data_IF_391038339110
#
_entry.id   IF_391038339110
#
_cell.length_a   1.000
_cell.length_b   1.000
_cell.length_c   1.000
_cell.angle_alpha   90.00
_cell.angle_beta   90.00
_cell.angle_gamma   90.00
#
_symmetry.space_group_name_H-M   'P 1'
#
loop_
_entity.id
_entity.type
_entity.pdbx_description
1 polymer ?
#
# COMPACT_ATOMS: atom_id res chain seq x y z
N UNK A 1 -4.72 -8.57 -18.71
CA UNK A 1 -5.35 -9.36 -17.73
C UNK A 1 -5.54 -11.13 -18.16
N UNK A 2 -5.35 -11.74 -19.12
CA UNK A 2 -5.81 -13.13 -19.17
C UNK A 2 -4.40 -13.68 -19.70
N UNK A 3 -3.39 -12.42 -19.87
CA UNK A 3 -2.23 -12.96 -20.33
C UNK A 3 -1.18 -12.96 -18.96
N UNK A 4 -1.46 -12.02 -18.52
CA UNK A 4 -1.00 -11.42 -16.71
C UNK A 4 -1.23 -13.22 -15.82
N UNK A 5 -2.30 -12.94 -15.68
CA UNK A 5 -2.85 -13.84 -14.93
C UNK A 5 -3.34 -15.52 -15.35
N UNK A 6 -3.91 -15.45 -16.40
CA UNK A 6 -4.08 -17.14 -16.73
C UNK A 6 -2.62 -17.51 -17.55
N UNK A 7 -1.74 -16.80 -18.45
CA UNK A 7 -0.89 -17.13 -18.77
C UNK A 7 0.58 -17.27 -18.18
N UNK A 8 1.11 -15.87 -17.56
CA UNK A 8 2.50 -15.74 -16.76
C UNK A 8 2.37 -16.15 -15.06
N UNK A 9 0.75 -16.74 -14.23
CA UNK A 9 0.85 -17.00 -13.52
C UNK A 9 0.37 -15.68 -12.64
N UNK A 10 0.65 -14.42 -12.40
CA UNK A 10 0.27 -13.55 -11.72
C UNK A 10 -1.34 -13.84 -10.93
N UNK A 11 -0.44 -13.54 -9.76
CA UNK A 11 -1.81 -13.91 -8.49
C UNK A 11 -2.40 -13.16 -7.43
N UNK A 12 -1.27 -11.54 -7.54
CA UNK A 12 -1.64 -10.73 -6.88
C UNK A 12 -1.90 -9.10 -8.17
N UNK A 13 -3.31 -8.58 -7.56
CA UNK A 13 -3.43 -7.31 -8.08
C UNK A 13 -3.35 -6.01 -7.45
N UNK A 14 -2.31 -4.96 -7.36
CA UNK A 14 -2.14 -3.65 -7.09
C UNK A 14 -3.63 -2.40 -8.01
N UNK A 15 -4.27 -2.42 -6.71
CA UNK A 15 -4.77 -1.34 -7.82
C UNK A 15 -4.83 0.29 -6.78
N UNK A 16 -5.06 1.15 -7.42
CA UNK A 16 -4.71 2.65 -6.61
C UNK A 16 -6.80 3.01 -6.52
N UNK A 17 -6.52 3.82 -5.12
CA UNK A 17 -8.01 4.14 -4.20
C UNK A 17 -7.55 5.51 -5.15
N UNK A 18 -8.09 6.40 -5.90
CA UNK A 18 -8.48 7.61 -6.41
C UNK A 18 -9.30 8.65 -5.80
N UNK A 19 -8.75 9.77 -5.07
CA UNK A 19 -8.87 10.66 -4.25
C UNK A 19 -10.38 11.66 -4.73
N UNK A 20 -10.32 10.81 -6.10
CA UNK A 20 -12.24 11.81 -6.54
C UNK A 20 -13.11 10.69 -6.72
N UNK A 21 -13.49 9.70 -6.29
CA UNK A 21 -13.55 8.97 -5.34
C UNK A 21 -13.61 7.83 -7.54
N UNK A 22 -13.29 8.22 -8.25
CA UNK A 22 -13.20 7.36 -9.62
C UNK A 22 -12.78 6.21 -9.75
N UNK A 23 -13.60 4.76 -8.88
CA UNK A 23 -12.89 3.37 -8.77
C UNK A 23 -13.56 2.76 -9.90
N UNK A 24 -14.52 3.47 -10.59
CA UNK A 24 -15.49 2.24 -11.52
C UNK A 24 -13.90 1.01 -12.67
N UNK A 25 -13.02 1.70 -13.20
CA UNK A 25 -11.65 1.28 -13.50
C UNK A 25 -11.60 0.21 -12.70
N UNK A 26 -11.19 0.38 -11.30
CA UNK A 26 -10.28 -0.33 -10.48
C UNK A 26 -11.30 -1.42 -10.58
N UNK A 27 -12.50 -1.37 -9.81
CA UNK A 27 -13.42 -2.40 -9.79
C UNK A 27 -13.53 -3.25 -10.89
N UNK A 28 -13.56 -2.51 -12.36
CA UNK A 28 -13.81 -3.32 -13.70
C UNK A 28 -12.14 -4.20 -13.64
N UNK A 29 -11.24 -3.91 -13.20
CA UNK A 29 -9.75 -4.61 -13.36
C UNK A 29 -9.59 -5.35 -12.13
N UNK A 30 -10.40 -5.35 -10.96
CA UNK A 30 -10.25 -6.06 -9.50
C UNK A 30 -11.05 -7.18 -10.36
N UNK A 31 -12.21 -7.36 -10.87
CA UNK A 31 -13.62 -8.04 -11.20
C UNK A 31 -12.75 -9.19 -11.71
N UNK A 32 -11.90 -8.64 -12.96
CA UNK A 32 -10.96 -9.43 -13.96
C UNK A 32 -10.07 -10.13 -13.21
N UNK A 33 -9.25 -9.64 -12.60
CA UNK A 33 -8.28 -10.62 -11.95
C UNK A 33 -8.86 -11.60 -11.18
N UNK A 34 -9.84 -11.35 -10.22
CA UNK A 34 -10.59 -12.44 -8.81
C UNK A 34 -11.24 -13.08 -9.70
N UNK A 35 -11.66 -13.29 -10.99
CA UNK A 35 -12.12 -14.72 -12.06
C UNK A 35 -10.84 -15.48 -12.11
N UNK A 36 -9.86 -14.84 -12.25
CA UNK A 36 -8.62 -15.50 -12.24
C UNK A 36 -7.66 -15.78 -11.48
N UNK A 37 -8.56 -16.51 -10.47
CA UNK A 37 -7.87 -16.61 -8.63
C UNK A 37 -6.95 -15.81 -8.03
N UNK A 38 -7.06 -14.18 -8.23
CA UNK A 38 -6.21 -13.07 -7.85
C UNK A 38 -5.91 -12.45 -6.33
N UNK A 39 -5.33 -12.41 -5.91
CA UNK A 39 -5.86 -11.59 -4.66
C UNK A 39 -5.85 -9.95 -5.04
N UNK A 40 -6.39 -9.13 -4.85
CA UNK A 40 -6.65 -7.76 -4.85
C UNK A 40 -5.90 -6.89 -3.49
N UNK A 41 -5.03 -6.31 -3.48
CA UNK A 41 -5.15 -5.05 -2.40
C UNK A 41 -5.27 -3.67 -3.14
N UNK A 42 -5.74 -2.76 -1.86
CA UNK A 42 -5.81 -1.11 -2.66
C UNK A 42 -4.64 -0.38 -2.27
N UNK A 43 -4.07 0.75 -2.87
CA UNK A 43 -3.20 1.65 -2.34
C UNK A 43 -3.73 3.50 -2.36
N UNK A 44 -4.09 4.04 -1.78
CA UNK A 44 -4.25 5.16 -1.67
C UNK A 44 -2.83 6.11 -1.88
N UNK A 45 -2.29 6.75 -3.05
CA UNK A 45 -1.49 8.01 -3.19
C UNK A 45 -1.64 9.06 -2.55
N UNK A 46 -2.46 9.62 -2.07
CA UNK A 46 -3.10 10.79 -1.50
C UNK A 46 -4.56 10.71 -0.75
N UNK A 47 -4.63 11.48 0.11
CA UNK A 47 -6.32 11.79 0.60
C UNK A 47 -6.83 12.96 -0.48
N UNK A 48 -8.24 12.85 -0.19
CA UNK A 48 -8.99 14.11 -0.72
C UNK A 48 -8.32 15.58 -0.62
N UNK A 49 -8.00 16.67 -1.26
CA UNK A 49 -7.07 17.59 -1.05
C UNK A 49 -8.07 18.36 0.31
N UNK A 50 -9.10 18.75 0.49
CA UNK A 50 -9.63 18.87 1.12
C UNK A 50 -9.31 18.22 2.67
N UNK A 51 -8.54 16.89 2.90
CA UNK A 51 -8.37 16.50 4.04
C UNK A 51 -6.68 16.66 4.79
N UNK A 52 -6.02 17.43 3.50
CA UNK A 52 -4.43 17.77 3.65
C UNK A 52 -4.70 19.14 3.50
N UNK A 53 -3.99 19.53 4.64
CA UNK A 53 -2.85 20.76 5.42
C UNK A 53 -2.61 21.64 3.51
N UNK A 54 -2.26 21.16 3.05
CA UNK A 54 -1.92 22.15 1.97
C UNK A 54 -3.20 22.42 0.54
N UNK A 55 -4.15 21.76 1.16
CA UNK A 55 -5.56 21.64 0.32
C UNK A 55 -4.98 21.46 -0.83
N UNK A 56 -4.28 20.78 -1.73
CA UNK A 56 -3.83 20.03 -2.94
C UNK A 56 -3.80 18.52 -3.12
N UNK A 57 -3.74 17.90 -4.02
CA UNK A 57 -3.73 16.87 -4.41
C UNK A 57 -2.15 16.04 -4.35
N UNK A 58 -0.82 16.90 -4.49
CA UNK A 58 0.31 16.74 -4.47
C UNK A 58 0.53 17.54 -3.36
N UNK A 59 1.73 16.37 -2.63
CA UNK A 59 2.56 16.85 -1.51
C UNK A 59 1.69 16.90 -0.50
N UNK A 60 2.79 17.42 0.49
CA UNK A 60 1.75 17.67 2.34
C UNK A 60 1.26 16.59 2.95
N UNK A 61 1.33 17.13 4.29
CA UNK A 61 0.82 15.65 5.08
C UNK A 61 -1.14 15.79 5.02
N UNK A 62 -1.32 14.59 5.59
CA UNK A 62 -3.18 14.51 6.20
C UNK A 62 -2.92 15.77 7.43
N UNK A 63 -4.04 16.71 7.13
CA UNK A 63 -4.22 17.12 8.51
C UNK A 63 -4.51 16.56 9.69
N UNK A 64 -4.10 17.09 11.01
CA UNK A 64 -4.25 16.58 12.00
C UNK A 64 -5.72 15.89 12.27
N UNK A 65 -6.28 16.82 12.27
CA UNK A 65 -7.97 16.88 12.72
C UNK A 65 -8.49 15.68 11.56
N UNK A 66 -7.94 15.27 10.32
CA UNK A 66 -8.92 14.12 9.42
C UNK A 66 -8.43 12.98 9.45
N UNK A 67 -8.02 12.78 10.67
CA UNK A 67 -7.51 10.70 10.62
C UNK A 67 -8.87 10.03 10.29
N UNK A 68 -9.82 10.58 11.49
CA UNK A 68 -10.84 9.62 11.46
C UNK A 68 -11.51 9.96 9.95
N UNK A 69 -12.07 10.58 9.10
CA UNK A 69 -12.12 11.38 7.96
C UNK A 69 -11.63 10.03 6.33
N UNK A 70 -10.43 10.19 7.31
CA UNK A 70 -9.43 8.82 6.25
C UNK A 70 -9.57 7.48 6.37
N UNK A 71 -9.70 7.58 7.49
CA UNK A 71 -9.88 5.73 7.99
C UNK A 71 -11.16 5.86 7.20
N UNK A 72 -12.26 6.55 7.15
CA UNK A 72 -13.42 6.43 7.32
C UNK A 72 -13.60 6.36 5.11
N UNK A 73 -13.02 7.25 4.98
CA UNK A 73 -12.83 6.98 3.62
C UNK A 73 -12.00 6.01 3.00
N UNK A 74 -10.99 5.32 3.23
CA UNK A 74 -10.64 4.12 3.04
C UNK A 74 -11.35 2.71 3.22
N UNK A 75 -12.27 2.93 4.40
CA UNK A 75 -13.07 2.29 4.15
C UNK A 75 -14.18 1.84 3.28
N UNK A 76 -14.75 3.36 2.92
CA UNK A 76 -15.69 2.87 1.75
C UNK A 76 -15.13 2.68 0.85
N UNK A 77 -14.22 2.64 0.18
CA UNK A 77 -13.59 2.02 -0.42
C UNK A 77 -13.83 0.92 -0.39
N UNK A 78 -13.01 0.10 0.60
CA UNK A 78 -13.12 -1.47 0.73
C UNK A 78 -14.90 -1.86 0.83
N UNK A 79 -15.77 -0.72 1.34
CA UNK A 79 -16.92 -1.31 1.48
C UNK A 79 -17.49 -1.23 -0.34
N UNK A 80 -17.37 0.12 -0.79
CA UNK A 80 -17.73 -0.14 -2.37
C UNK A 80 -16.67 -1.20 -2.81
N UNK A 81 -16.08 -2.31 -3.11
CA UNK A 81 -15.16 -2.93 -3.34
C UNK A 81 -16.62 -4.38 -3.39
N UNK A 82 -16.23 -4.32 -1.54
CA UNK A 82 -17.24 -5.85 -1.55
C UNK A 82 -18.46 -5.79 -2.09
N UNK A 83 -19.31 -4.37 -2.13
CA UNK A 83 -20.75 -4.26 -1.86
C UNK A 83 -20.57 -4.84 -3.55
N UNK A 84 -20.11 -4.54 -4.52
CA UNK A 84 -19.81 -4.37 -5.70
C UNK A 84 -19.33 -5.92 -6.29
N UNK A 85 -18.83 -6.80 -5.22
CA UNK A 85 -18.44 -8.22 -5.45
C UNK A 85 -16.77 -8.17 -5.57
N UNK A 86 -16.41 -7.52 -5.63
CA UNK A 86 -14.61 -7.68 -5.90
C UNK A 86 -14.06 -7.53 -4.18
N UNK A 87 -14.44 -8.24 -3.76
CA UNK A 87 -13.67 -7.70 -2.25
C UNK A 87 -11.99 -7.76 -2.19
N UNK A 88 -11.71 -6.94 -1.40
CA UNK A 88 -10.24 -6.91 -1.07
C UNK A 88 -9.37 -7.91 -0.24
N UNK A 89 -8.16 -8.27 -0.20
CA UNK A 89 -7.37 -8.89 0.12
C UNK A 89 -6.79 -8.58 1.45
N UNK A 90 -6.59 -7.16 0.90
CA UNK A 90 -5.87 -5.75 1.90
C UNK A 90 -6.20 -4.38 1.18
N UNK A 91 -5.88 -3.46 2.08
CA UNK A 91 -5.78 -2.42 1.96
C UNK A 91 -4.54 -1.72 2.49
N UNK A 92 -4.06 -0.51 1.69
CA UNK A 92 -2.75 0.05 2.29
C UNK A 92 -2.92 1.47 2.85
N UNK A 93 -2.06 1.84 4.14
CA UNK A 93 -2.58 3.36 4.88
C UNK A 93 -2.04 4.52 3.56
N UNK A 94 -1.27 4.27 2.25
CA UNK A 94 -0.54 5.32 1.83
C UNK A 94 0.55 4.95 0.91
N UNK A 95 0.83 5.06 -0.12
CA UNK A 95 2.09 5.15 -1.10
C UNK A 95 2.98 6.00 -0.58
N UNK A 96 4.27 5.15 -0.41
CA UNK A 96 5.65 5.92 -0.01
C UNK A 96 5.63 7.23 0.65
N UNK A 97 5.33 7.18 1.75
CA UNK A 97 5.15 7.82 3.07
C UNK A 97 5.89 9.15 3.19
N UNK A 98 6.90 8.38 2.76
CA UNK A 98 8.72 8.97 2.76
C UNK A 98 9.48 9.92 1.21
N UNK A 99 8.92 9.50 0.32
CA UNK A 99 9.16 10.00 -0.99
C UNK A 99 7.82 11.34 -1.53
N UNK A 100 6.89 11.11 -0.77
CA UNK A 100 6.04 12.26 -0.71
C UNK A 100 6.45 13.60 -1.10
N UNK A 101 7.13 14.30 -0.78
CA UNK A 101 7.80 15.80 -1.06
C UNK A 101 8.51 15.71 -2.25
N UNK A 102 9.24 14.28 -2.87
CA UNK A 102 10.38 14.83 -4.17
C UNK A 102 9.40 14.39 -5.40
N UNK A 103 8.09 13.35 -5.03
CA UNK A 103 7.55 12.91 -6.37
C UNK A 103 6.90 13.85 -7.18
N UNK A 104 7.03 13.88 -8.03
CA UNK A 104 6.22 14.97 -9.26
C UNK A 104 4.88 14.47 -9.67
N UNK A 105 4.33 13.08 -8.45
CA UNK A 105 2.68 13.46 -8.64
C UNK A 105 2.01 13.40 -7.48
N UNK A 106 0.74 13.09 -7.60
CA UNK A 106 -0.18 13.06 -6.59
C UNK A 106 0.17 12.10 -5.12
N UNK A 107 0.35 12.73 -3.81
CA UNK A 107 1.03 12.42 -2.71
C UNK A 107 0.67 12.91 -1.94
N UNK A 108 0.80 12.15 -0.48
CA UNK A 108 0.59 12.52 0.67
C UNK A 108 1.20 12.69 1.89
N UNK A 109 2.54 12.77 2.48
CA UNK A 109 3.40 12.50 3.42
C UNK A 109 3.09 12.34 4.92
N UNK A 110 3.67 10.95 5.08
CA UNK A 110 3.29 10.79 6.62
C UNK A 110 4.56 10.75 7.07
N UNK A 111 4.53 11.23 8.48
CA UNK A 111 6.01 11.18 9.59
C UNK A 111 5.57 9.63 9.76
N UNK A 112 7.00 9.30 10.50
CA UNK A 112 6.78 7.59 11.05
C UNK A 112 5.57 8.06 12.43
N UNK A 113 6.16 8.87 13.30
CA UNK A 113 4.84 9.17 14.18
C UNK A 113 3.66 9.39 14.36
N UNK A 114 3.29 9.97 12.93
CA UNK A 114 1.92 9.91 12.10
C UNK A 114 1.31 8.70 11.92
N UNK A 115 2.14 7.83 11.17
CA UNK A 115 2.05 6.57 10.91
C UNK A 115 1.90 5.59 11.86
N UNK A 116 2.54 5.79 13.09
CA UNK A 116 2.07 5.05 14.37
C UNK A 116 1.15 5.28 15.10
N UNK A 117 0.49 6.80 14.93
CA UNK A 117 -0.97 7.23 15.57
C UNK A 117 -1.70 7.02 14.94
N UNK A 118 -1.79 6.65 13.42
CA UNK A 118 -2.73 6.49 12.74
C UNK A 118 -3.23 5.37 12.49
N UNK A 119 -2.26 3.72 12.80
CA UNK A 119 -2.30 2.82 12.87
C UNK A 119 -2.75 2.40 14.36
N UNK A 120 -2.48 3.06 15.44
CA UNK A 120 -3.09 2.79 16.85
C UNK A 120 -4.63 3.56 16.59
N UNK A 121 -5.17 4.27 16.37
CA UNK A 121 -5.63 5.07 16.59
C UNK A 121 -6.99 5.06 15.56
N UNK A 122 -6.44 4.83 14.67
CA UNK A 122 -7.59 4.75 12.89
C UNK A 122 -7.39 3.18 12.20
N UNK A 123 -6.92 2.92 12.63
CA UNK A 123 -6.72 1.88 11.04
C UNK A 123 -7.96 0.74 11.84
N UNK A 124 -8.06 0.50 13.19
CA UNK A 124 -9.56 -0.24 13.60
C UNK A 124 -10.80 0.44 12.84
N UNK A 125 -11.39 1.24 12.25
CA UNK A 125 -12.05 2.14 11.74
C UNK A 125 -12.17 1.63 10.24
N UNK A 126 -11.37 1.00 9.66
CA UNK A 126 -11.37 0.85 7.97
C UNK A 126 -11.55 -0.70 8.46
N UNK A 127 -10.71 -1.96 9.45
CA UNK A 127 -11.71 -2.93 9.64
C UNK A 127 -13.18 -3.18 10.23
N UNK A 128 -13.50 -2.41 10.46
CA UNK A 128 -15.02 -2.22 11.41
C UNK A 128 -15.92 -2.60 10.57
N UNK A 129 -16.64 -4.36 10.66
CA UNK A 129 -17.33 -4.91 9.73
C UNK A 129 -16.88 -5.52 8.46
N UNK A 130 -15.77 -5.52 8.37
CA UNK A 130 -15.15 -6.38 7.65
C UNK A 130 -13.55 -7.27 8.33
N UNK A 131 -13.19 -8.03 7.49
CA UNK A 131 -11.54 -9.04 7.45
C UNK A 131 -10.57 -8.47 6.81
N UNK A 132 -10.45 -7.14 6.39
CA UNK A 132 -9.68 -6.42 5.46
C UNK A 132 -8.52 -6.44 6.31
N UNK A 133 -7.45 -6.92 5.28
CA UNK A 133 -6.13 -6.29 6.02
C UNK A 133 -5.18 -5.75 5.97
N UNK A 134 -4.86 -4.59 6.91
CA UNK A 134 -4.06 -3.78 6.79
C UNK A 134 -2.55 -3.77 6.20
N UNK A 135 -2.23 -2.78 5.38
CA UNK A 135 -0.90 -3.00 5.03
C UNK A 135 -0.28 -1.31 5.32
N UNK A 136 1.27 -1.26 6.02
CA UNK A 136 1.64 -0.20 6.02
C UNK A 136 3.72 -0.81 6.62
N UNK A 137 4.22 0.46 5.86
CA UNK A 137 3.78 1.70 5.40
C UNK A 137 4.29 1.99 3.98
N UNK A 138 4.39 1.02 3.31
CA UNK A 138 4.97 1.17 1.96
C UNK A 138 5.86 2.22 1.55
N UNK A 139 7.21 2.34 2.13
CA UNK A 139 8.53 3.17 2.20
C UNK A 139 8.65 2.65 0.79
N UNK A 140 8.77 3.89 0.35
CA UNK A 140 10.12 3.84 -1.35
C UNK A 140 11.18 3.21 -1.15
N UNK A 141 12.10 2.83 -0.32
CA UNK A 141 13.62 2.86 -0.33
C UNK A 141 14.45 3.21 0.70
N UNK A 142 14.35 4.53 1.05
CA UNK A 142 15.53 5.69 1.44
C UNK A 142 15.16 5.93 2.98
N UNK A 143 14.01 5.61 3.43
CA UNK A 143 13.68 5.43 4.91
C UNK A 143 14.03 4.37 5.71
N UNK A 144 14.93 4.58 6.50
CA UNK A 144 15.73 3.63 6.81
C UNK A 144 15.01 2.36 8.39
N UNK A 145 13.87 3.35 8.53
CA UNK A 145 13.70 2.85 9.89
C UNK A 145 12.13 2.73 10.41
N UNK A 146 11.40 2.98 9.13
CA UNK A 146 9.76 3.51 9.30
C UNK A 146 9.04 2.11 9.49
N UNK A 147 9.41 0.78 9.05
CA UNK A 147 8.61 -0.33 8.87
C UNK A 147 9.31 -1.06 10.29
N UNK A 148 10.55 -0.97 10.93
CA UNK A 148 10.85 -1.29 11.96
C UNK A 148 10.61 -0.18 12.98
N UNK A 149 10.36 0.57 13.23
CA UNK A 149 9.69 1.44 14.30
C UNK A 149 8.06 1.31 14.67
N UNK A 150 7.49 0.95 13.43
CA UNK A 150 5.93 0.55 13.91
C UNK A 150 5.86 -0.93 14.28
N UNK A 151 6.69 -1.70 13.88
CA UNK A 151 6.93 -3.18 14.59
C UNK A 151 7.44 -3.05 15.97
N UNK A 152 8.25 -2.19 16.55
CA UNK A 152 8.70 -2.46 17.46
C UNK A 152 8.10 -1.30 18.17
N UNK A 153 6.75 -1.21 18.26
CA UNK A 153 5.85 -0.66 18.91
C UNK A 153 4.53 -1.63 19.06
N UNK A 154 3.95 -1.96 20.20
CA UNK A 154 3.26 -3.19 19.97
C UNK A 154 1.89 -2.81 20.01
N UNK A 155 1.28 -1.63 20.03
CA UNK A 155 0.27 -0.90 19.33
C UNK A 155 -0.33 -0.97 17.80
N UNK A 156 0.55 -0.31 17.45
CA UNK A 156 1.00 -0.50 15.42
C UNK A 156 1.53 -1.34 15.32
N UNK A 157 1.50 -2.61 16.08
CA UNK A 157 2.39 -3.75 14.90
C UNK A 157 1.23 -4.31 15.39
N UNK A 158 0.37 -4.17 15.93
CA UNK A 158 -0.84 -5.26 16.22
C UNK A 158 -2.47 -4.48 15.46
N UNK A 159 -1.96 -3.42 14.91
CA UNK A 159 -3.07 -2.65 13.66
C UNK A 159 -2.44 -3.50 12.25
N UNK A 160 -1.54 -3.80 11.96
CA UNK A 160 -0.58 -3.65 10.60
C UNK A 160 -0.55 -5.82 10.31
N UNK A 161 -1.01 -6.07 9.29
CA UNK A 161 -1.27 -7.42 8.82
C UNK A 161 0.06 -8.02 8.03
N UNK A 162 0.09 -6.83 7.35
CA UNK A 162 1.19 -7.16 6.36
C UNK A 162 1.92 -5.88 6.11
N UNK A 163 3.41 -6.45 6.41
CA UNK A 163 4.09 -5.14 6.43
C UNK A 163 4.92 -5.04 4.95
N UNK A 164 4.84 -3.83 4.28
CA UNK A 164 5.26 -3.43 2.94
C UNK A 164 6.11 -2.36 2.41
N UNK A 165 6.82 -2.49 1.38
CA UNK A 165 8.17 -1.58 1.20
C UNK A 165 7.66 -1.92 -0.39
N UNK A 166 8.90 -0.64 -0.74
CA UNK A 166 8.91 -1.02 -2.45
C UNK A 166 10.32 -1.14 -2.79
N UNK A 167 10.68 -1.13 -3.74
CA UNK A 167 11.77 -1.72 -4.13
C UNK A 167 12.99 -0.92 -4.36
N UNK A 168 12.84 0.51 -4.28
CA UNK A 168 13.52 1.74 -5.19
C UNK A 168 14.98 2.14 -4.55
N UNK A 169 15.98 1.97 -4.74
CA UNK A 169 17.45 2.36 -4.64
C UNK A 169 18.38 1.19 -3.71
N UNK A 170 18.00 0.08 -3.09
CA UNK A 170 18.67 -1.29 -2.47
C UNK A 170 18.06 -1.98 -2.72
N UNK A 171 18.65 -3.26 -2.66
CA UNK A 171 18.60 -4.35 -2.17
C UNK A 171 17.54 -4.96 -1.27
N UNK A 172 16.14 -5.16 -1.46
CA UNK A 172 15.25 -5.65 -0.76
C UNK A 172 15.61 -6.70 0.28
N UNK A 173 15.16 -7.32 1.62
CA UNK A 173 15.03 -8.18 2.35
C UNK A 173 14.43 -7.99 3.56
N UNK A 174 13.49 -9.05 3.84
CA UNK A 174 12.71 -8.67 5.05
C UNK A 174 13.61 -8.48 6.30
N UNK A 175 13.21 -7.35 6.75
CA UNK A 175 13.97 -6.47 7.85
C UNK A 175 13.96 -7.75 9.68
N UNK A 176 15.35 -7.56 10.03
CA UNK A 176 14.72 -8.73 11.45
C UNK A 176 13.18 -8.48 12.43
N UNK A 177 13.15 -7.05 12.26
CA UNK A 177 12.28 -6.70 13.37
C UNK A 177 10.59 -7.57 12.58
N UNK A 178 10.55 -7.93 10.98
CA UNK A 178 9.33 -8.44 10.29
C UNK A 178 9.63 -10.33 10.46
N UNK A 179 11.07 -10.40 10.28
CA UNK A 179 11.28 -11.78 10.46
C UNK A 179 10.50 -11.93 12.35
N UNK A 180 11.33 -11.17 13.32
CA UNK A 180 10.49 -11.46 14.44
C UNK A 180 8.82 -11.06 15.10
N UNK A 181 8.25 -10.68 13.69
CA UNK A 181 6.83 -10.04 14.41
C UNK A 181 6.34 -11.52 13.44
N UNK A 182 6.29 -12.19 13.12
CA UNK A 182 5.83 -13.17 12.14
C UNK A 182 4.61 -13.17 11.03
N UNK A 183 4.45 -11.92 10.73
CA UNK A 183 3.80 -10.92 10.32
C UNK A 183 4.27 -10.89 8.42
N UNK A 184 3.18 -11.34 7.17
CA UNK A 184 4.01 -11.17 6.15
C UNK A 184 4.34 -10.27 5.34
N UNK A 185 5.36 -10.12 4.75
CA UNK A 185 6.57 -9.37 4.24
C UNK A 185 6.17 -9.07 2.66
N UNK A 186 5.37 -7.75 2.15
CA UNK A 186 5.41 -7.91 0.84
C UNK A 186 5.82 -7.20 0.11
N UNK A 187 6.62 -6.79 -1.07
CA UNK A 187 7.32 -5.82 -1.53
C UNK A 187 6.22 -5.42 -2.80
N UNK A 188 5.40 -4.24 -2.95
CA UNK A 188 4.26 -3.54 -3.16
C UNK A 188 4.81 -2.90 -4.44
N UNK A 189 5.68 -2.23 -4.79
CA UNK A 189 5.82 -1.87 -6.16
C UNK A 189 7.93 -2.13 -6.01
N UNK A 190 8.06 -1.64 -7.38
CA UNK A 190 9.39 -1.83 -8.43
C UNK A 190 9.23 -1.82 -9.59
N UNK A 191 10.11 -1.05 -10.32
CA UNK A 191 10.20 -0.91 -11.43
C UNK A 191 11.45 -1.05 -11.71
N UNK A 192 12.05 -2.22 -12.92
CA UNK A 192 13.89 -1.41 -13.60
C UNK A 192 13.24 -1.55 -15.35
N UNK A 193 13.64 -0.50 -15.67
CA UNK A 193 13.80 -0.59 -17.24
C UNK A 193 14.36 -2.07 -17.92
N UNK A 194 13.77 -2.37 -18.40
CA UNK A 194 13.86 -3.57 -18.68
C UNK A 194 14.36 -3.64 -20.58
N UNK A 195 15.31 -3.03 -20.89
CA UNK A 195 15.40 -2.55 -22.36
C UNK A 195 15.81 -3.83 -23.04
N UNK A 196 16.81 -4.76 -22.30
CA UNK A 196 17.87 -5.85 -23.24
C UNK A 196 17.93 -6.81 -21.88
N UNK A 197 18.40 -8.29 -22.05
CA UNK A 197 18.47 -9.28 -21.84
C UNK A 197 19.32 -9.06 -20.21
N UNK A 198 20.07 -8.22 -19.86
CA UNK A 198 20.87 -7.89 -18.72
C UNK A 198 19.84 -7.41 -17.71
N UNK A 199 19.46 -6.40 -18.10
CA UNK A 199 18.43 -5.91 -17.61
C UNK A 199 17.15 -6.69 -16.92
N UNK A 200 16.47 -7.85 -17.92
CA UNK A 200 15.40 -8.41 -16.93
C UNK A 200 16.38 -9.77 -16.43
N UNK A 201 17.65 -9.88 -16.54
CA UNK A 201 18.38 -10.72 -15.67
C UNK A 201 18.29 -9.77 -14.25
N UNK A 202 18.65 -8.74 -14.18
CA UNK A 202 18.39 -7.80 -12.80
C UNK A 202 17.31 -8.25 -12.49
N UNK A 203 16.31 -8.20 -12.79
CA UNK A 203 14.81 -8.60 -12.34
C UNK A 203 14.77 -10.00 -11.87
N UNK A 204 15.05 -10.61 -12.44
CA UNK A 204 15.15 -12.41 -11.77
C UNK A 204 15.78 -12.19 -10.77
N UNK A 205 17.35 -11.43 -10.95
CA UNK A 205 18.26 -11.01 -9.35
C UNK A 205 17.43 -11.03 -8.18
N UNK A 206 16.66 -9.87 -8.67
CA UNK A 206 15.95 -9.19 -7.74
C UNK A 206 15.16 -10.10 -6.62
N UNK A 207 14.28 -10.43 -7.60
CA UNK A 207 13.08 -11.02 -7.32
C UNK A 207 13.82 -12.40 -6.51
N UNK A 208 14.78 -13.37 -6.83
CA UNK A 208 15.32 -14.19 -5.88
C UNK A 208 16.35 -13.53 -4.52
N UNK A 209 16.50 -12.03 -4.91
CA UNK A 209 16.93 -11.69 -2.97
C UNK A 209 15.81 -11.04 -2.15
N UNK A 210 14.87 -11.39 -2.83
CA UNK A 210 13.63 -11.17 -2.16
C UNK A 210 12.38 -11.85 -1.35
N UNK A 211 13.31 -13.42 -1.82
CA UNK A 211 12.39 -14.25 -0.89
C UNK A 211 13.31 -15.07 0.07
#
# INVERSE_FOLDING_TARGET
>A
MNELFGTLGYSILRVRIDEDKQWDDELSNAKKALKLNAKVFATPWTAPADMKDNKQDKHGPLSSNQYSNYADYLKSFVDYFKNNGAPLYAISIINEPDFALEAPYNTMSFTTDQMKNFLKNFAGRIKSGSNIKIMAPESYGSATDMNDAILNDPQSAAAVDIDAMHGYGFIMKPQPSVIKSGKQFWMTEHCIDAGDFNSVMKIAEQIHNSL
#
